data_IF_197772069404
#
_entry.id   IF_197772069404
#
_cell.length_a   1.000
_cell.length_b   1.000
_cell.length_c   1.000
_cell.angle_alpha   90.00
_cell.angle_beta   90.00
_cell.angle_gamma   90.00
#
_symmetry.space_group_name_H-M   'P 1'
#
loop_
_entity.id
_entity.type
_entity.pdbx_description
1 polymer ?
#
# COMPACT_ATOMS: atom_id res chain seq x y z
N UNK A 1 -6.96 -8.64 -12.68
CA UNK A 1 -7.35 -7.37 -12.19
C UNK A 1 -8.17 -7.22 -11.07
N UNK A 2 -7.33 -7.42 -9.49
CA UNK A 2 -8.42 -6.63 -8.42
C UNK A 2 -7.96 -6.54 -7.31
N UNK A 3 -8.77 -5.68 -6.98
CA UNK A 3 -8.67 -4.85 -5.38
C UNK A 3 -8.59 -5.55 -4.13
N UNK A 4 -7.62 -5.71 -3.60
CA UNK A 4 -7.53 -6.29 -2.08
C UNK A 4 -7.89 -5.68 -0.95
N UNK A 5 -8.22 -5.52 -0.49
CA UNK A 5 -8.51 -4.86 1.36
C UNK A 5 -7.63 -5.41 2.13
N UNK A 6 -6.78 -4.60 2.65
CA UNK A 6 -6.20 -5.02 3.78
C UNK A 6 -6.51 -4.26 4.77
N UNK A 7 -6.43 -5.00 6.04
CA UNK A 7 -6.58 -3.98 7.19
C UNK A 7 -5.17 -3.98 8.21
N UNK A 8 -5.13 -3.71 9.16
CA UNK A 8 -3.84 -3.80 9.85
C UNK A 8 -3.96 -4.74 10.48
N UNK A 9 -4.59 -5.41 10.71
CA UNK A 9 -4.49 -6.93 12.01
C UNK A 9 -3.93 -7.98 10.59
N UNK A 10 -4.35 -8.00 9.36
CA UNK A 10 -3.94 -8.78 8.19
C UNK A 10 -2.06 -8.04 7.88
N UNK A 11 -2.28 -7.00 7.84
CA UNK A 11 -0.34 -7.13 7.43
C UNK A 11 0.25 -7.72 8.16
N UNK A 12 0.13 -8.27 9.14
CA UNK A 12 1.50 -9.06 10.02
C UNK A 12 1.33 -10.09 9.18
N UNK A 13 0.36 -10.53 8.20
CA UNK A 13 0.44 -12.17 7.39
C UNK A 13 0.41 -11.46 6.04
N UNK A 14 0.60 -10.22 5.70
CA UNK A 14 1.05 -9.88 4.34
C UNK A 14 2.24 -9.56 4.51
N UNK A 15 3.11 -10.00 3.70
CA UNK A 15 4.85 -10.45 3.02
C UNK A 15 5.50 -9.09 3.08
N UNK A 16 6.34 -9.46 4.05
CA UNK A 16 7.35 -8.22 4.52
C UNK A 16 8.30 -7.50 2.98
N UNK A 17 8.25 -8.45 2.33
CA UNK A 17 8.57 -8.61 0.73
C UNK A 17 7.62 -7.45 0.31
N UNK A 18 6.71 -7.27 0.24
CA UNK A 18 5.35 -6.27 -0.50
C UNK A 18 5.81 -5.39 -0.08
N UNK A 19 6.22 -5.24 1.86
CA UNK A 19 6.10 -4.03 2.03
C UNK A 19 7.19 -3.16 1.82
N UNK A 20 8.49 -4.09 1.81
CA UNK A 20 9.66 -3.63 1.28
C UNK A 20 10.09 -2.95 -0.09
N UNK A 21 8.80 -3.66 -0.90
CA UNK A 21 8.44 -2.81 -2.72
C UNK A 21 7.81 -1.40 -2.27
N UNK A 22 6.96 -2.10 -1.67
CA UNK A 22 5.56 -0.25 -1.22
C UNK A 22 7.11 0.96 -0.61
N UNK A 23 7.75 0.37 0.40
CA UNK A 23 8.49 1.66 0.88
C UNK A 23 9.24 2.52 -0.14
N UNK A 24 10.01 1.31 -1.33
CA UNK A 24 10.49 2.07 -2.01
C UNK A 24 9.92 2.62 -2.92
N UNK A 25 8.83 2.39 -3.75
CA UNK A 25 7.66 3.11 -4.04
C UNK A 25 7.26 4.40 -3.85
N UNK A 26 6.97 4.54 -2.39
CA UNK A 26 6.62 5.49 -1.83
C UNK A 26 8.21 6.95 -1.91
N UNK A 27 9.29 6.14 -1.21
CA UNK A 27 10.41 6.98 -1.20
C UNK A 27 10.97 7.51 -2.39
N UNK A 28 11.22 6.45 -3.88
CA UNK A 28 10.82 7.40 -4.71
C UNK A 28 9.92 8.33 -5.42
N UNK A 29 9.28 8.56 -4.79
CA UNK A 29 7.73 9.87 -4.92
C UNK A 29 7.91 10.89 -4.27
N UNK A 30 8.71 10.53 -2.83
CA UNK A 30 9.53 11.55 -1.76
C UNK A 30 10.48 12.36 -2.54
N UNK A 31 11.58 11.69 -3.07
CA UNK A 31 12.46 12.23 -3.73
C UNK A 31 12.21 12.82 -4.65
N UNK A 32 11.61 12.75 -5.51
CA UNK A 32 10.74 13.75 -6.55
C UNK A 32 10.13 15.13 -5.56
N UNK A 33 9.66 14.82 -4.73
CA UNK A 33 9.14 16.46 -4.14
C UNK A 33 7.83 16.81 -4.53
N UNK A 34 7.45 16.03 -5.52
CA UNK A 34 5.99 16.83 -6.27
C UNK A 34 4.48 16.41 -5.37
N UNK A 35 4.73 15.53 -4.91
CA UNK A 35 3.28 14.72 -4.29
C UNK A 35 3.37 14.81 -3.17
N UNK A 36 3.88 14.17 -1.87
CA UNK A 36 3.63 14.18 -0.87
C UNK A 36 4.28 15.26 0.09
N UNK A 37 3.78 15.62 0.86
CA UNK A 37 4.74 16.78 2.24
C UNK A 37 5.36 15.68 2.82
N UNK A 38 6.08 14.73 3.29
CA UNK A 38 6.83 14.26 3.19
C UNK A 38 8.42 14.38 2.75
N UNK A 39 9.28 14.43 3.83
CA UNK A 39 10.65 14.64 3.28
C UNK A 39 11.52 13.54 3.93
N UNK A 40 11.23 12.70 4.63
CA UNK A 40 12.39 11.76 5.42
C UNK A 40 11.76 10.39 4.81
N UNK A 41 12.30 9.75 4.42
CA UNK A 41 11.76 8.46 3.83
C UNK A 41 12.06 7.22 4.75
N UNK A 42 10.90 6.28 4.41
CA UNK A 42 10.27 5.29 5.54
C UNK A 42 11.53 4.25 4.88
N UNK A 43 11.21 3.74 6.61
CA UNK A 43 11.65 1.74 6.15
C UNK A 43 10.79 1.09 6.28
N UNK A 44 10.64 -0.01 6.00
CA UNK A 44 9.61 -1.06 5.46
C UNK A 44 8.44 -1.12 6.60
N UNK A 45 8.79 -1.21 7.97
CA UNK A 45 8.18 -1.18 9.16
C UNK A 45 7.33 -0.04 9.00
N UNK A 46 7.59 1.32 9.13
CA UNK A 46 7.27 3.25 8.85
C UNK A 46 6.59 2.79 8.33
N UNK A 47 6.80 2.31 7.22
CA UNK A 47 5.51 2.64 5.73
C UNK A 47 4.39 1.69 5.88
N UNK A 48 4.66 0.64 6.75
CA UNK A 48 3.48 -0.09 7.15
C UNK A 48 2.19 0.40 7.90
N UNK A 49 3.48 0.79 8.96
CA UNK A 49 2.60 1.89 10.12
C UNK A 49 2.20 3.01 9.48
N UNK A 50 2.58 3.72 8.82
CA UNK A 50 1.78 5.12 8.17
C UNK A 50 0.52 4.54 6.77
N UNK A 51 1.09 3.83 5.99
CA UNK A 51 0.13 3.31 5.09
C UNK A 51 -1.09 2.09 5.45
N UNK A 52 -0.80 1.46 6.02
CA UNK A 52 -1.52 0.24 7.26
C UNK A 52 -2.49 0.66 8.02
N UNK A 53 -2.26 2.00 8.43
CA UNK A 53 -2.81 2.37 10.14
C UNK A 53 -3.95 2.91 10.21
N UNK A 54 -5.16 2.28 9.27
CA UNK A 54 -6.58 2.03 9.76
C UNK A 54 -6.98 0.70 8.69
N UNK A 55 -6.90 1.27 7.13
CA UNK A 55 -7.61 0.59 6.29
C UNK A 55 -6.71 0.74 4.96
N UNK A 56 -6.47 -0.09 3.89
CA UNK A 56 -5.61 -0.09 2.63
C UNK A 56 -6.20 -0.72 1.63
N UNK A 57 -6.13 -0.63 0.28
CA UNK A 57 -6.77 -1.66 -1.08
C UNK A 57 -5.13 -1.37 -1.42
N UNK A 58 -4.99 -2.69 -2.09
CA UNK A 58 -3.81 -2.74 -3.08
C UNK A 58 -4.34 -3.64 -4.44
N UNK A 59 -4.06 -3.01 -5.59
CA UNK A 59 -4.26 -3.07 -6.83
C UNK A 59 -3.59 -3.96 -7.47
N UNK A 60 -3.78 -4.99 -7.85
CA UNK A 60 -2.91 -5.92 -8.32
C UNK A 60 -3.50 -7.34 -9.60
N UNK A 61 -2.20 -6.77 -10.56
CA UNK A 61 -2.60 -7.59 -11.69
C UNK A 61 -2.83 -9.55 -11.62
N UNK A 62 -3.97 -10.26 -10.86
CA UNK A 62 -3.97 -11.05 -10.34
C UNK A 62 -5.17 -11.40 -10.87
N UNK A 63 -5.43 -12.78 -10.89
CA UNK A 63 -6.89 -13.81 -10.96
C UNK A 63 -7.27 -14.37 -9.88
N UNK A 64 -7.10 -14.06 -8.60
CA UNK A 64 -7.74 -13.93 -7.07
C UNK A 64 -9.17 -14.20 -6.79
N UNK A 65 -9.58 -14.40 -5.80
CA UNK A 65 -10.64 -13.72 -5.28
C UNK A 65 -10.72 -13.41 -4.13
N UNK A 66 -9.19 -13.58 -3.52
CA UNK A 66 -9.36 -13.30 -1.41
C UNK A 66 -8.35 -12.87 -1.45
N UNK A 67 -7.96 -11.88 -0.16
CA UNK A 67 -6.74 -11.71 0.16
C UNK A 67 -5.43 -12.87 0.48
N UNK A 68 -6.51 -13.91 1.27
CA UNK A 68 -6.15 -15.25 1.45
C UNK A 68 -5.35 -16.03 -0.07
N UNK A 69 -6.16 -15.92 -0.63
CA UNK A 69 -5.77 -16.66 -2.05
C UNK A 69 -4.63 -15.69 -2.66
N UNK A 70 -4.23 -14.47 -2.49
CA UNK A 70 -3.05 -13.51 -2.87
C UNK A 70 -1.81 -13.91 -2.55
N UNK A 71 -2.37 -14.56 -0.67
CA UNK A 71 -0.99 -14.37 -0.02
C UNK A 71 -0.12 -15.89 -0.02
N UNK A 72 -1.32 -17.37 -0.32
CA UNK A 72 -0.96 -18.15 -0.59
C UNK A 72 0.05 -18.61 -1.94
N UNK A 73 -0.69 -17.81 -3.04
CA UNK A 73 -0.12 -17.79 -4.58
C UNK A 73 0.79 -16.73 -4.50
N UNK A 74 1.23 -16.09 -3.84
CA UNK A 74 2.31 -14.31 -4.30
C UNK A 74 3.17 -14.13 -3.17
N UNK A 75 2.71 -15.04 -2.25
CA UNK A 75 3.44 -14.71 -0.65
C UNK A 75 4.93 -14.51 -1.06
N UNK A 76 5.31 -15.38 -1.62
CA UNK A 76 6.85 -15.11 -2.16
C UNK A 76 7.85 -14.82 -3.08
N UNK A 77 6.56 -14.18 -3.94
CA UNK A 77 7.08 -13.46 -5.12
C UNK A 77 7.56 -12.32 -4.94
N UNK A 78 9.10 -12.51 -6.19
CA UNK A 78 9.81 -12.06 -6.02
C UNK A 78 9.77 -10.77 -6.82
N UNK A 79 8.60 -10.58 -7.82
CA UNK A 79 8.58 -9.50 -9.13
C UNK A 79 7.61 -8.76 -8.81
N UNK A 80 7.26 -7.91 -7.46
CA UNK A 80 6.10 -7.57 -6.84
C UNK A 80 5.65 -6.28 -8.10
N UNK A 81 6.66 -5.68 -9.27
CA UNK A 81 6.97 -4.70 -10.18
C UNK A 81 5.97 -4.76 -11.37
N UNK A 82 6.00 -6.63 -11.46
CA UNK A 82 4.75 -7.19 -12.60
C UNK A 82 3.07 -7.29 -12.27
N UNK A 83 3.27 -7.34 -10.62
CA UNK A 83 1.83 -7.83 -10.27
C UNK A 83 0.95 -6.49 -9.76
N UNK A 84 1.89 -5.78 -8.70
CA UNK A 84 1.37 -4.36 -8.26
C UNK A 84 1.27 -3.28 -9.54
N UNK A 85 -0.08 -2.83 -9.19
CA UNK A 85 -0.39 -1.44 -10.05
C UNK A 85 -0.47 -0.14 -9.31
N UNK A 86 -0.96 -0.65 -7.98
CA UNK A 86 -1.11 0.82 -7.18
C UNK A 86 -1.55 0.46 -6.22
N UNK A 87 -1.95 1.26 -4.92
CA UNK A 87 -2.56 1.25 -3.02
C UNK A 87 -3.06 2.58 -2.63
N UNK A 88 -4.17 2.42 -2.33
CA UNK A 88 -4.74 3.65 -1.66
C UNK A 88 -4.62 3.35 -0.02
N UNK A 89 -4.57 4.26 0.65
CA UNK A 89 -5.13 3.86 2.09
C UNK A 89 -6.51 4.98 2.57
N UNK A 90 -6.72 4.27 3.41
CA UNK A 90 -8.04 5.37 4.30
C UNK A 90 -8.33 5.27 5.52
N UNK A 91 -8.66 6.58 6.11
CA UNK A 91 -8.32 6.82 7.28
C UNK A 91 -9.06 8.09 7.96
N UNK A 92 -9.72 8.14 9.02
CA UNK A 92 -10.12 9.65 9.58
C UNK A 92 -9.43 11.22 9.74
N UNK A 93 -9.52 11.89 8.99
CA UNK A 93 -8.91 13.14 8.27
C UNK A 93 -8.57 13.96 10.10
N UNK A 94 -9.60 13.28 10.65
CA UNK A 94 -10.23 14.25 11.64
C UNK A 94 -10.41 13.42 13.20
N UNK A 95 -10.00 13.40 14.21
CA UNK A 95 -10.39 12.89 15.80
C UNK A 95 -11.77 12.93 15.94
N UNK A 96 -12.18 12.26 16.67
CA UNK A 96 -13.62 13.14 17.48
C UNK A 96 -14.71 12.66 16.28
N UNK A 97 -15.67 13.77 17.00
CA UNK A 97 -16.55 13.90 16.17
C UNK A 97 -16.53 14.11 14.51
N UNK A 98 -15.39 14.54 14.11
CA UNK A 98 -15.22 14.35 12.50
C UNK A 98 -14.75 13.68 11.80
N UNK A 99 -14.51 12.28 12.67
CA UNK A 99 -14.02 11.15 12.27
C UNK A 99 -14.56 10.60 10.85
N UNK A 100 -15.99 11.18 10.49
CA UNK A 100 -16.66 10.23 9.76
C UNK A 100 -15.96 11.48 8.46
N UNK A 101 -15.29 12.21 8.09
CA UNK A 101 -14.14 13.06 7.21
C UNK A 101 -13.07 12.23 7.24
N UNK A 102 -13.05 11.47 5.77
CA UNK A 102 -11.84 10.72 5.34
C UNK A 102 -10.45 11.43 4.45
N UNK A 103 -9.47 10.72 4.72
CA UNK A 103 -8.53 10.92 4.12
C UNK A 103 -7.74 9.75 3.49
N UNK A 104 -7.63 9.87 2.61
CA UNK A 104 -6.36 8.99 1.86
C UNK A 104 -5.48 9.30 0.90
N UNK A 105 -4.24 9.03 0.59
CA UNK A 105 -3.08 8.78 0.10
C UNK A 105 -3.15 7.69 -1.27
N UNK A 106 -2.62 8.04 -2.36
CA UNK A 106 -2.51 6.93 -3.59
C UNK A 106 -0.89 7.07 -3.90
N UNK A 107 -0.75 5.27 -4.26
CA UNK A 107 0.70 5.58 -4.89
C UNK A 107 0.13 4.35 -5.59
N UNK A 108 0.77 4.93 -7.08
CA UNK A 108 0.61 4.33 -8.42
C UNK A 108 2.09 3.68 -8.95
N UNK A 109 2.24 2.28 -9.00
CA UNK A 109 3.41 2.06 -9.87
C UNK A 109 3.89 2.37 -11.04
N UNK A 110 4.90 3.03 -10.86
CA UNK A 110 5.77 3.94 -12.03
C UNK A 110 6.13 3.33 -13.25
N UNK A 111 5.63 1.64 -13.40
CA UNK A 111 5.70 0.97 -14.88
C UNK A 111 4.65 0.78 -15.11
N UNK A 112 3.34 1.60 -14.74
CA UNK A 112 2.48 1.20 -15.35
C UNK A 112 1.69 2.36 -15.58
N UNK A 113 2.43 3.64 -15.49
CA UNK A 113 2.01 4.77 -15.36
C UNK A 113 1.67 5.54 -16.89
N UNK A 114 0.85 5.86 -17.41
CA UNK A 114 0.54 6.57 -19.61
C UNK A 114 1.49 6.63 -19.67
#
# INVERSE_FOLDING_TARGET
>A
MILLPVSAMEANSLLASIMVFLSKELNDELDRGLIYPLVEPFEPEGFKDYWLRKFACIKVKAHIKSLADFIQTYGEATEWRKIFLGTFYFEPNYPGRSSHICNSGFLTNHLVRN
#
